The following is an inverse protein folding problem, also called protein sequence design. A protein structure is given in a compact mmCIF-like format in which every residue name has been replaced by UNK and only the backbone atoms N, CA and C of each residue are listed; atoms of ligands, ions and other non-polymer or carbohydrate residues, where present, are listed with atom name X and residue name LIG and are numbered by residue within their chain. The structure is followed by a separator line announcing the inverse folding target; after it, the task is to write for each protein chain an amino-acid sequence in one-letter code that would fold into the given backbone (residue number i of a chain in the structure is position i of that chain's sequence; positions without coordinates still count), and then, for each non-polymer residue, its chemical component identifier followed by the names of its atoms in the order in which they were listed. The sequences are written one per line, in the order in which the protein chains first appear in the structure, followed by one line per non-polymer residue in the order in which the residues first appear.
data_IF_940823686356
#
_entry.id   IF_940823686356
#
_cell.length_a   1.000
_cell.length_b   1.000
_cell.length_c   1.000
_cell.angle_alpha   90.00
_cell.angle_beta   90.00
_cell.angle_gamma   90.00
#
_symmetry.space_group_name_H-M   'P 1'
#
loop_
_entity.id
_entity.type
_entity.pdbx_description
1 polymer ?
#
# COMPACT_ATOMS: atom_id res chain seq x y z
N UNK A 1 34.58 -17.18 -6.21
CA UNK A 1 33.79 -16.78 -5.20
C UNK A 1 31.99 -16.45 -5.10
N UNK A 2 31.19 -17.36 -5.39
CA UNK A 2 29.56 -16.99 -5.81
C UNK A 2 29.45 -16.03 -4.21
N UNK A 3 29.02 -14.62 -4.19
CA UNK A 3 28.55 -14.08 -3.31
C UNK A 3 26.80 -14.48 -3.65
N UNK A 4 26.97 -15.39 -2.19
CA UNK A 4 25.58 -15.71 -2.13
C UNK A 4 24.06 -14.85 -1.71
N UNK A 5 23.88 -14.20 -2.47
CA UNK A 5 23.16 -12.89 -2.97
C UNK A 5 21.51 -13.63 -1.83
N UNK A 6 21.07 -13.08 -0.97
CA UNK A 6 19.89 -13.31 -0.21
C UNK A 6 19.26 -11.97 -0.02
N UNK A 7 18.00 -11.88 -1.19
CA UNK A 7 16.91 -11.07 -1.22
C UNK A 7 16.52 -10.82 -0.11
N UNK A 8 16.02 -11.59 1.37
CA UNK A 8 15.51 -11.44 2.41
C UNK A 8 16.79 -10.36 3.25
N UNK A 9 17.70 -10.68 3.19
CA UNK A 9 18.82 -9.87 4.33
C UNK A 9 18.75 -8.60 3.54
N UNK A 10 18.76 -8.45 2.41
CA UNK A 10 18.68 -6.66 1.73
C UNK A 10 17.53 -6.29 1.92
N UNK A 11 16.40 -7.09 1.69
CA UNK A 11 14.80 -6.16 2.42
C UNK A 11 15.43 -5.87 3.95
N UNK A 12 15.49 -7.03 4.49
CA UNK A 12 15.39 -7.19 6.23
C UNK A 12 16.32 -5.51 6.90
N UNK A 13 17.41 -5.63 5.76
CA UNK A 13 18.74 -4.40 5.70
C UNK A 13 18.30 -2.64 5.12
N UNK A 14 17.64 -2.84 4.30
CA UNK A 14 16.84 -1.38 3.64
C UNK A 14 15.45 -1.47 4.16
N UNK A 15 14.56 -1.67 4.50
CA UNK A 15 13.35 -1.35 4.65
C UNK A 15 13.69 -0.10 5.96
N UNK A 16 14.34 -0.92 7.00
CA UNK A 16 14.30 0.74 8.11
C UNK A 16 15.27 2.05 7.66
N UNK A 17 15.69 1.47 6.88
CA UNK A 17 16.69 2.54 5.90
C UNK A 17 15.27 3.90 5.51
N UNK A 18 14.40 3.13 4.38
CA UNK A 18 12.87 3.41 3.82
C UNK A 18 12.59 4.02 4.66
N UNK A 19 11.90 3.27 5.82
CA UNK A 19 11.14 3.71 6.74
C UNK A 19 11.43 5.15 7.24
N UNK A 20 12.79 5.29 8.12
CA UNK A 20 13.27 6.39 8.64
C UNK A 20 13.62 7.51 8.12
N UNK A 21 13.65 7.27 6.62
CA UNK A 21 13.84 8.29 5.56
C UNK A 21 12.47 8.86 4.83
N UNK A 22 11.54 8.35 4.84
CA UNK A 22 10.07 8.71 4.80
C UNK A 22 9.62 9.43 5.98
N UNK A 23 10.12 8.98 6.89
CA UNK A 23 9.04 9.33 8.26
C UNK A 23 9.88 10.70 8.19
N UNK A 24 10.68 11.12 7.92
CA UNK A 24 11.46 12.73 7.59
C UNK A 24 10.46 13.71 6.90
N UNK A 25 9.93 12.64 6.02
CA UNK A 25 9.61 14.08 5.47
C UNK A 25 8.01 13.66 5.58
N UNK A 26 7.35 13.04 6.49
CA UNK A 26 5.82 12.85 7.08
C UNK A 26 5.40 12.07 5.54
N UNK A 27 5.83 10.81 5.37
CA UNK A 27 5.61 10.10 4.13
C UNK A 27 5.51 8.81 4.91
N UNK A 28 4.62 8.01 4.39
CA UNK A 28 4.31 6.55 4.76
C UNK A 28 4.85 5.57 3.51
N UNK A 29 5.79 4.85 3.59
CA UNK A 29 6.31 3.43 2.87
C UNK A 29 5.24 2.70 3.01
N UNK A 30 3.98 2.05 1.72
CA UNK A 30 3.13 1.71 1.92
C UNK A 30 3.61 0.31 1.78
N UNK A 31 4.41 0.31 0.39
CA UNK A 31 4.78 -0.90 -0.39
C UNK A 31 6.34 -0.78 -0.90
N UNK A 32 6.78 -1.78 -0.38
CA UNK A 32 8.64 -1.61 -0.70
C UNK A 32 7.98 -3.46 -1.63
N UNK A 33 9.06 -2.90 -2.99
CA UNK A 33 9.04 -4.50 -3.07
C UNK A 33 10.65 -4.10 -4.29
N UNK A 34 11.34 -5.36 -4.05
CA UNK A 34 12.74 -6.08 -5.21
C UNK A 34 12.43 -6.82 -5.82
N UNK A 35 12.21 -7.17 -6.91
CA UNK A 35 12.32 -7.75 -7.95
C UNK A 35 13.05 -8.22 -8.98
N UNK A 36 13.81 -9.21 -9.53
CA UNK A 36 14.63 -9.15 -11.23
C UNK A 36 13.62 -9.20 -12.35
N UNK A 37 13.12 -8.50 -13.33
CA UNK A 37 12.45 -8.51 -13.98
C UNK A 37 13.52 -8.25 -15.43
N UNK A 38 13.80 -9.31 -16.52
CA UNK A 38 14.40 -8.77 -17.37
C UNK A 38 15.55 -8.60 -17.25
N UNK A 39 16.43 -9.69 -16.24
CA UNK A 39 17.39 -9.46 -16.31
C UNK A 39 18.12 -8.36 -15.11
N UNK A 40 16.98 -7.39 -14.46
CA UNK A 40 17.18 -5.78 -13.90
C UNK A 40 16.76 -6.23 -12.85
N UNK A 41 17.55 -5.65 -11.91
CA UNK A 41 16.98 -5.25 -10.59
C UNK A 41 16.10 -4.27 -10.22
N UNK A 42 15.15 -4.33 -9.53
CA UNK A 42 14.08 -2.81 -9.46
C UNK A 42 14.14 -3.18 -8.01
N UNK A 43 14.12 -1.54 -7.24
CA UNK A 43 13.72 -1.98 -6.23
C UNK A 43 12.44 -0.58 -5.97
N UNK A 44 11.09 -1.24 -5.67
CA UNK A 44 9.58 -0.10 -5.99
C UNK A 44 9.42 0.16 -4.72
N UNK A 45 9.26 1.40 -4.33
CA UNK A 45 8.89 2.01 -2.81
C UNK A 45 7.85 2.82 -3.38
N UNK A 46 6.56 2.56 -3.14
CA UNK A 46 5.14 3.51 -2.90
C UNK A 46 4.85 4.11 -1.30
N UNK A 47 5.14 5.53 -1.78
CA UNK A 47 4.81 6.28 -0.94
C UNK A 47 3.53 6.63 -0.48
N UNK A 48 2.88 7.20 0.77
CA UNK A 48 1.65 7.98 0.87
C UNK A 48 1.78 8.89 2.47
N UNK A 49 0.98 9.79 1.92
CA UNK A 49 0.69 11.12 3.04
C UNK A 49 -0.56 11.07 3.62
N UNK A 50 -0.69 11.15 4.55
CA UNK A 50 -1.57 11.63 4.98
C UNK A 50 -2.28 13.08 5.25
N UNK A 51 -1.41 14.09 4.81
CA UNK A 51 -1.36 15.50 5.06
C UNK A 51 -1.75 16.14 3.39
N UNK A 52 -1.42 15.71 2.12
CA UNK A 52 -1.36 16.02 1.33
C UNK A 52 -1.11 15.24 0.61
N UNK A 53 -1.98 15.70 -1.32
CA UNK A 53 -1.61 14.20 -2.38
C UNK A 53 0.13 14.10 -2.62
N UNK A 54 0.45 13.00 -2.51
CA UNK A 54 1.69 13.00 -2.96
C UNK A 54 2.12 13.27 -3.69
N UNK A 55 3.32 13.98 -4.03
CA UNK A 55 3.45 14.71 -5.67
C UNK A 55 4.98 14.29 -6.34
N UNK A 56 5.77 14.91 -7.19
CA UNK A 56 6.67 14.63 -7.43
C UNK A 56 7.95 15.03 -6.84
N UNK A 57 7.71 16.18 -6.03
CA UNK A 57 9.08 16.52 -5.11
C UNK A 57 8.80 15.46 -3.90
N UNK A 58 7.80 14.91 -3.36
CA UNK A 58 7.93 14.04 -2.13
C UNK A 58 9.17 13.07 -2.65
N UNK A 59 8.41 12.09 -3.80
CA UNK A 59 9.40 11.26 -4.64
C UNK A 59 10.65 11.68 -4.80
N UNK A 60 11.15 12.69 -5.24
CA UNK A 60 12.48 13.22 -5.44
C UNK A 60 12.94 13.24 -3.96
N UNK A 61 12.41 13.86 -3.09
CA UNK A 61 13.12 13.82 -1.93
C UNK A 61 13.67 12.76 -0.70
N UNK A 62 12.42 11.85 -1.31
CA UNK A 62 12.74 10.54 -0.89
C UNK A 62 13.94 9.52 -1.60
N UNK A 63 13.80 9.55 -2.86
CA UNK A 63 15.31 9.13 -3.65
C UNK A 63 16.26 9.38 -3.62
N UNK A 64 16.50 11.02 -3.39
CA UNK A 64 18.14 11.66 -3.17
C UNK A 64 18.64 11.04 -1.85
N UNK A 65 17.46 11.19 -0.80
CA UNK A 65 18.24 10.60 0.99
C UNK A 65 18.17 10.01 0.81
N UNK A 66 17.61 8.05 -0.08
CA UNK A 66 18.00 7.02 0.32
C UNK A 66 18.83 6.48 0.15
N UNK A 67 18.92 6.59 -1.36
CA UNK A 67 20.41 6.70 -2.85
C UNK A 67 22.03 6.40 -2.31
N UNK A 68 22.46 7.24 -1.73
CA UNK A 68 23.64 6.68 -1.11
C UNK A 68 23.77 5.61 -0.39
N UNK A 69 22.65 5.75 0.65
CA UNK A 69 22.58 4.97 1.70
C UNK A 69 22.66 3.23 1.23
N UNK A 70 21.16 3.08 0.75
CA UNK A 70 20.88 2.04 -0.58
C UNK A 70 21.98 1.01 -0.92
N UNK A 71 22.89 2.37 -2.08
CA UNK A 71 23.87 2.05 -2.46
C UNK A 71 24.75 1.38 -1.47
N UNK A 72 24.90 1.78 -0.53
CA UNK A 72 26.32 0.68 0.21
C UNK A 72 25.89 -0.64 0.95
N UNK A 73 23.95 -0.77 0.52
CA UNK A 73 23.71 -2.24 1.14
C UNK A 73 23.54 -2.90 0.07
N UNK A 74 23.26 -2.52 -1.19
CA UNK A 74 22.52 -3.02 -2.35
C UNK A 74 24.24 -3.24 -3.10
N UNK A 75 24.91 -4.71 -3.46
CA UNK A 75 25.96 -4.94 -3.87
C UNK A 75 26.03 -5.06 -5.35
N UNK A 76 25.54 -4.81 -5.84
CA UNK A 76 24.92 -4.62 -7.45
C UNK A 76 24.16 -3.92 -7.80
N UNK A 77 24.09 -3.61 -9.21
CA UNK A 77 23.22 -2.46 -9.87
C UNK A 77 21.20 -3.02 -9.65
N UNK A 78 20.87 -1.70 -9.74
CA UNK A 78 19.61 -1.63 -9.33
C UNK A 78 18.77 -0.64 -9.84
N UNK A 79 17.56 -0.93 -10.26
CA UNK A 79 17.02 0.69 -10.38
C UNK A 79 15.91 1.22 -9.30
N UNK A 80 15.60 2.08 -8.74
CA UNK A 80 15.30 2.62 -7.96
C UNK A 80 14.39 3.59 -8.10
N UNK A 81 12.67 3.22 -8.01
CA UNK A 81 11.04 4.19 -8.22
C UNK A 81 10.97 4.09 -7.12
N UNK A 82 10.61 4.96 -7.03
CA UNK A 82 9.42 5.69 -5.75
C UNK A 82 8.53 6.44 -6.46
N UNK A 83 7.64 6.40 -5.89
CA UNK A 83 6.25 6.29 -6.42
C UNK A 83 4.77 6.44 -5.77
N UNK A 84 3.78 7.27 -5.62
CA UNK A 84 2.61 7.27 -5.06
C UNK A 84 1.51 6.28 -5.70
N UNK A 85 1.00 5.67 -4.92
CA UNK A 85 -0.06 4.55 -5.22
C UNK A 85 -0.99 4.77 -5.93
N UNK A 86 -1.54 4.14 -7.01
CA UNK A 86 -2.59 4.81 -7.69
C UNK A 86 -4.08 4.47 -6.83
N UNK A 87 -5.04 5.99 -7.36
CA UNK A 87 -6.28 5.67 -6.72
C UNK A 87 -7.08 4.54 -6.73
N UNK A 88 -7.08 3.81 -7.59
CA UNK A 88 -7.41 2.55 -7.45
C UNK A 88 -6.67 1.29 -6.86
N UNK A 89 -5.39 2.03 -6.02
CA UNK A 89 -4.86 0.68 -5.44
C UNK A 89 -5.14 -0.39 -5.01
N UNK A 90 -4.71 -1.69 -5.19
CA UNK A 90 -5.49 -2.57 -4.16
C UNK A 90 -4.63 -2.73 -2.64
N UNK A 91 -5.40 -3.27 -1.72
CA UNK A 91 -5.38 -3.00 -0.24
C UNK A 91 -5.14 -4.94 0.02
N UNK A 92 -3.96 -5.08 0.76
CA UNK A 92 -3.80 -6.25 0.68
C UNK A 92 -3.59 -7.05 2.09
N UNK A 93 -2.76 -6.22 2.98
CA UNK A 93 -2.55 -6.13 4.38
C UNK A 93 -3.32 -5.41 5.18
N UNK A 94 -3.26 -6.23 6.50
CA UNK A 94 -3.92 -5.38 7.84
C UNK A 94 -3.33 -3.72 7.99
N UNK A 95 -2.15 -3.51 7.69
CA UNK A 95 -1.23 -2.35 7.89
C UNK A 95 -1.81 -1.22 6.52
N UNK A 96 -2.33 -1.55 5.70
CA UNK A 96 -2.81 -1.02 4.53
C UNK A 96 -4.10 -0.45 4.99
N UNK A 97 -5.00 -1.75 5.29
CA UNK A 97 -6.51 -1.29 6.53
C UNK A 97 -6.86 0.16 7.08
N UNK A 98 -5.39 -0.48 8.12
CA UNK A 98 -5.14 1.06 9.22
C UNK A 98 -4.77 2.20 8.48
N UNK A 99 -3.88 2.20 7.09
CA UNK A 99 -3.05 3.34 6.78
C UNK A 99 -5.01 4.59 6.55
N UNK A 100 -5.62 3.42 5.41
CA UNK A 100 -6.58 3.90 4.69
C UNK A 100 -7.94 3.81 5.30
N UNK A 101 -7.83 3.72 6.48
CA UNK A 101 -9.28 4.49 7.35
C UNK A 101 -9.76 5.71 6.55
N UNK A 102 -10.97 5.79 6.89
CA UNK A 102 -11.78 7.07 6.36
C UNK A 102 -11.93 6.94 5.03
N UNK A 103 -11.23 6.55 4.09
CA UNK A 103 -11.03 6.29 2.41
C UNK A 103 -12.00 5.78 2.07
N UNK A 104 -12.62 5.45 0.64
CA UNK A 104 -13.40 5.38 0.27
C UNK A 104 -12.46 3.98 -0.79
N UNK A 105 -13.67 3.16 -0.84
CA UNK A 105 -12.86 2.00 -1.35
C UNK A 105 -13.92 0.96 -1.82
N UNK A 106 -13.60 0.29 -3.25
CA UNK A 106 -14.66 -0.36 -3.68
C UNK A 106 -14.42 -2.04 -3.15
N UNK A 107 -15.02 -2.54 -2.90
CA UNK A 107 -15.37 -4.18 -2.07
C UNK A 107 -15.93 -4.83 -3.47
N UNK A 108 -15.36 -6.13 -3.33
CA UNK A 108 -15.77 -7.57 -3.87
C UNK A 108 -15.41 -8.13 -2.88
N UNK A 109 -16.94 -8.70 -2.72
CA UNK A 109 -17.25 -9.88 -1.64
C UNK A 109 -17.47 -11.51 -2.29
N UNK A 110 -17.02 -12.34 -1.94
CA UNK A 110 -17.40 -13.80 -2.25
C UNK A 110 -18.73 -14.03 -1.90
N UNK A 111 -19.27 -13.90 -1.36
CA UNK A 111 -20.85 -13.93 -0.96
C UNK A 111 -21.11 -12.70 0.03
N UNK A 112 -22.92 -12.24 -0.92
CA UNK A 112 -23.54 -11.14 -0.58
C UNK A 112 -23.61 -10.60 0.99
N UNK A 113 -23.46 -9.72 1.43
CA UNK A 113 -23.72 -9.21 2.92
C UNK A 113 -25.31 -9.07 2.97
N UNK A 114 -25.79 -8.63 1.99
CA UNK A 114 -27.31 -8.11 2.37
C UNK A 114 -28.16 -8.55 1.04
N UNK A 115 -29.23 -8.95 1.61
CA UNK A 115 -29.73 -9.18 0.30
C UNK A 115 -30.16 -8.41 -1.13
N UNK A 116 -30.23 -7.06 -0.77
CA UNK A 116 -30.25 -5.79 -1.30
C UNK A 116 -29.43 -5.40 -2.21
N UNK A 117 -28.03 -6.01 -1.73
CA UNK A 117 -26.42 -5.03 -2.25
C UNK A 117 -25.96 -6.40 -3.31
N UNK A 118 -25.46 -6.33 -4.28
CA UNK A 118 -24.23 -6.85 -5.21
C UNK A 118 -23.13 -7.06 -4.58
N UNK A 119 -22.35 -8.11 -4.91
CA UNK A 119 -21.34 -9.03 -4.66
C UNK A 119 -20.25 -7.68 -4.74
N UNK A 120 -20.52 -6.51 -5.21
CA UNK A 120 -19.14 -5.39 -5.22
C UNK A 120 -20.17 -4.20 -5.31
N UNK A 121 -19.43 -2.83 -4.11
CA UNK A 121 -20.08 -2.02 -3.77
C UNK A 121 -19.12 -1.38 -3.40
N UNK A 122 -19.76 -0.11 -3.40
CA UNK A 122 -18.58 1.49 -2.42
C UNK A 122 -18.81 1.08 -1.06
N UNK A 123 -17.78 1.64 -0.36
CA UNK A 123 -18.74 1.59 1.08
C UNK A 123 -17.00 2.54 2.00
N UNK A 124 -17.33 3.17 2.31
CA UNK A 124 -16.34 3.89 3.17
C UNK A 124 -15.35 2.79 4.25
N UNK A 125 -14.30 2.87 4.56
CA UNK A 125 -13.47 1.87 5.15
C UNK A 125 -13.23 3.07 6.53
N UNK A 126 -14.59 1.78 7.84
CA UNK A 126 -14.36 2.65 9.20
C UNK A 126 -13.30 2.19 10.03
N UNK A 127 -12.99 1.06 9.80
CA UNK A 127 -12.15 0.51 10.94
C UNK A 127 -12.01 -0.87 10.35
N UNK A 128 -10.77 -1.65 11.27
CA UNK A 128 -10.55 -2.86 11.09
C UNK A 128 -10.04 -3.66 12.23
N UNK A 129 -10.39 -4.59 12.67
CA UNK A 129 -9.67 -5.83 13.99
C UNK A 129 -9.59 -7.15 13.49
N UNK A 130 -8.80 -7.82 13.78
CA UNK A 130 -8.85 -9.07 14.20
C UNK A 130 -10.12 -10.27 14.48
N UNK A 131 -11.10 -9.35 15.32
CA UNK A 131 -12.13 -10.07 15.70
C UNK A 131 -13.19 -9.85 14.63
N UNK A 132 -13.53 -8.44 14.04
CA UNK A 132 -14.56 -8.87 13.22
C UNK A 132 -14.19 -8.01 11.80
N UNK A 133 -13.29 -8.13 11.36
CA UNK A 133 -12.80 -8.22 9.96
C UNK A 133 -12.47 -6.62 9.82
N UNK A 134 -13.05 -6.30 8.58
CA UNK A 134 -13.68 -4.60 8.20
C UNK A 134 -15.04 -4.19 8.68
N UNK A 135 -14.68 -3.12 8.92
CA UNK A 135 -16.22 -2.25 9.54
C UNK A 135 -16.19 -1.36 8.04
N UNK A 136 -17.25 -1.12 7.48
CA UNK A 136 -17.48 -0.50 6.43
C UNK A 136 -18.98 0.36 6.46
N UNK A 137 -18.89 1.42 5.87
CA UNK A 137 -20.46 1.67 5.54
C UNK A 137 -20.43 1.97 4.23
N UNK A 138 -21.63 1.25 3.73
CA UNK A 138 -22.27 1.28 2.44
C UNK A 138 -22.98 1.94 2.16
N UNK A 139 -22.45 2.87 1.31
CA UNK A 139 -23.44 4.05 0.51
C UNK A 139 -24.61 4.18 0.36
N UNK A 140 -24.70 2.63 -0.70
CA UNK A 140 -26.33 2.34 -1.33
C UNK A 140 -27.28 2.36 -0.33
N UNK A 141 -26.64 1.77 1.32
CA UNK A 141 -27.63 1.24 1.72
C UNK A 141 -27.70 2.37 3.15
N UNK A 142 -27.00 3.25 3.46
CA UNK A 142 -27.03 4.18 4.28
C UNK A 142 -26.21 3.13 5.80
N UNK A 143 -26.14 2.26 5.66
CA UNK A 143 -25.67 1.87 6.59
C UNK A 143 -24.14 1.03 7.19
N UNK A 144 -23.42 0.77 8.16
CA UNK A 144 -22.60 0.03 8.67
C UNK A 144 -22.71 -1.45 8.50
N UNK A 145 -21.68 -2.28 8.15
CA UNK A 145 -21.61 -3.93 8.10
C UNK A 145 -20.57 -4.56 8.31
N UNK A 146 -19.87 -5.20 9.41
CA UNK A 146 -18.46 -5.88 9.61
C UNK A 146 -18.19 -6.95 8.51
N UNK A 147 -17.12 -7.11 8.14
CA UNK A 147 -16.96 -8.18 6.69
C UNK A 147 -15.93 -9.12 7.21
N UNK A 148 -16.23 -10.23 7.60
CA UNK A 148 -15.17 -11.67 7.37
C UNK A 148 -14.24 -11.22 6.49
N UNK A 149 -13.05 -10.97 7.11
CA UNK A 149 -11.55 -11.20 5.88
C UNK A 149 -11.74 -12.31 4.78
N UNK A 150 -12.72 -13.08 5.21
CA UNK A 150 -12.31 -14.57 4.32
C UNK A 150 -13.27 -14.23 3.68
N UNK A 151 -14.67 -13.47 3.61
CA UNK A 151 -15.11 -13.32 2.34
C UNK A 151 -14.88 -11.97 1.42
N UNK A 152 -14.23 -11.11 1.58
CA UNK A 152 -13.42 -10.28 0.47
C UNK A 152 -12.62 -11.28 -0.36
N UNK A 153 -13.54 -10.97 -1.69
CA UNK A 153 -12.40 -11.46 -2.84
C UNK A 153 -11.25 -10.28 -2.98
N UNK A 154 -11.71 -8.76 -3.47
CA UNK A 154 -10.50 -7.42 -3.35
C UNK A 154 -11.18 -6.84 -2.79
N UNK A 155 -10.35 -5.63 -2.22
CA UNK A 155 -10.52 -4.10 -1.77
C UNK A 155 -9.59 -3.66 -2.58
N UNK A 156 -10.01 -2.62 -2.70
CA UNK A 156 -9.74 -1.03 -3.84
C UNK A 156 -9.80 0.17 -2.94
N UNK A 157 -9.10 1.20 -3.23
CA UNK A 157 -9.23 2.33 -2.84
C UNK A 157 -10.44 2.77 -4.45
N UNK A 158 -10.66 3.62 -3.77
CA UNK A 158 -11.99 4.04 -4.70
C UNK A 158 -11.92 5.96 -4.45
N UNK A 159 -10.79 6.48 -4.11
CA UNK A 159 -10.86 7.74 -4.35
C UNK A 159 -10.83 8.33 -5.31
N UNK A 160 -11.67 8.24 -6.31
CA UNK A 160 -11.80 9.06 -7.80
C UNK A 160 -12.52 10.21 -7.13
N UNK A 161 -12.36 11.39 -7.67
CA UNK A 161 -13.21 12.80 -7.46
C UNK A 161 -13.98 12.50 -8.83
N UNK A 162 -15.49 12.50 -8.22
CA UNK A 162 -16.34 12.58 -9.82
C UNK A 162 -16.56 13.95 -9.68
N UNK A 163 -15.69 14.59 -10.74
CA UNK A 163 -15.73 15.79 -11.23
C UNK A 163 -16.85 16.18 -11.74
#
# INVERSE_FOLDING_TARGET
MKEHFNKKEILSAIIPVIENTAMRYNLIPIEISFEKENGHWFLRIFIYSNDHPVNHKDCENVTRSIGDMLDEIIPFKYYLEVSSPGLDKKLKSKREYEIFKGHNVLIKVKTPIAEDLSKTFVAKLVDYNDSFGLKVFVYDLEKEFEINLDNIFTIRLNDIEEI
#
